data_IF_834875183992
#
_entry.id   IF_834875183992
#
_cell.length_a   1.000
_cell.length_b   1.000
_cell.length_c   1.000
_cell.angle_alpha   90.00
_cell.angle_beta   90.00
_cell.angle_gamma   90.00
#
_symmetry.space_group_name_H-M   'P 1'
#
loop_
_entity.id
_entity.type
_entity.pdbx_description
1 polymer ?
#
# COMPACT_ATOMS: atom_id res chain seq x y z
N UNK A 1 16.76 14.16 -22.93
CA UNK A 1 15.85 13.53 -22.51
C UNK A 1 15.87 12.18 -22.27
N UNK A 2 15.93 11.33 -23.05
CA UNK A 2 15.84 10.12 -22.92
C UNK A 2 16.96 9.47 -21.91
N UNK A 3 18.43 9.93 -22.08
CA UNK A 3 19.78 10.08 -21.33
C UNK A 3 19.37 10.15 -20.02
N UNK A 4 18.81 11.35 -19.83
CA UNK A 4 18.93 11.40 -18.25
C UNK A 4 16.95 11.25 -17.97
N UNK A 5 16.42 10.64 -18.12
CA UNK A 5 15.03 9.61 -17.51
C UNK A 5 15.80 8.57 -17.33
N UNK A 6 16.45 7.87 -17.99
CA UNK A 6 17.00 6.36 -18.01
C UNK A 6 17.92 6.60 -16.81
N UNK A 7 19.07 7.36 -16.55
CA UNK A 7 19.96 7.27 -15.40
C UNK A 7 18.88 7.94 -14.13
N UNK A 8 18.17 8.65 -14.43
CA UNK A 8 17.33 8.96 -13.33
C UNK A 8 16.69 7.59 -12.59
N UNK A 9 15.89 6.35 -13.55
CA UNK A 9 15.31 5.58 -13.49
C UNK A 9 16.46 4.44 -12.50
N UNK A 10 17.64 4.14 -13.33
CA UNK A 10 18.88 3.03 -12.66
C UNK A 10 19.11 3.74 -11.15
N UNK A 11 19.48 5.06 -11.14
CA UNK A 11 20.01 5.45 -9.60
C UNK A 11 19.45 5.93 -8.90
N UNK A 12 18.10 6.25 -9.16
CA UNK A 12 16.85 6.71 -7.98
C UNK A 12 16.61 5.35 -7.14
N UNK A 13 16.12 5.39 -6.07
CA UNK A 13 15.58 4.42 -5.02
C UNK A 13 13.97 4.41 -5.55
N UNK A 14 13.42 3.56 -5.57
CA UNK A 14 12.60 2.72 -5.86
C UNK A 14 11.38 2.71 -4.85
N UNK A 15 11.82 3.47 -3.15
CA UNK A 15 11.13 3.41 -2.67
C UNK A 15 11.24 2.08 -1.48
N UNK A 16 12.51 1.81 -1.40
CA UNK A 16 12.81 0.57 -0.01
C UNK A 16 12.40 0.60 1.05
N UNK A 17 11.49 -0.14 1.73
CA UNK A 17 11.14 0.57 2.71
C UNK A 17 12.44 -0.54 4.19
N UNK A 18 13.04 0.35 4.54
CA UNK A 18 14.44 -0.05 5.51
C UNK A 18 14.03 0.37 6.81
N UNK A 19 14.59 -0.70 7.57
CA UNK A 19 14.33 -0.66 9.34
C UNK A 19 14.37 1.14 9.86
N UNK A 20 15.32 1.54 9.40
CA UNK A 20 15.11 2.89 9.90
C UNK A 20 14.84 3.59 8.83
N UNK A 21 13.80 3.67 7.99
CA UNK A 21 13.29 4.70 7.16
C UNK A 21 11.97 5.20 7.87
N UNK A 22 11.92 6.27 8.62
CA UNK A 22 10.45 6.51 9.37
C UNK A 22 9.55 6.46 8.32
N UNK A 23 8.81 5.26 8.36
CA UNK A 23 7.16 5.32 7.86
C UNK A 23 6.70 6.98 8.81
N UNK A 24 6.35 8.03 8.09
CA UNK A 24 5.91 8.72 8.13
C UNK A 24 4.29 8.23 7.97
N UNK A 25 3.89 7.12 8.76
CA UNK A 25 2.54 6.51 8.39
C UNK A 25 2.69 6.16 10.57
N UNK A 26 2.08 6.65 11.09
CA UNK A 26 2.32 6.55 12.63
C UNK A 26 1.85 5.21 13.15
N UNK A 27 3.44 4.88 13.44
CA UNK A 27 3.60 3.45 13.99
C UNK A 27 2.34 3.13 15.21
N UNK A 28 2.14 4.48 15.58
CA UNK A 28 0.94 4.72 17.12
C UNK A 28 -0.61 4.69 16.45
N UNK A 29 -0.50 4.72 15.00
CA UNK A 29 -2.20 4.24 14.31
C UNK A 29 -2.30 2.76 14.34
N UNK A 30 -1.24 2.52 13.64
CA UNK A 30 -1.27 0.95 13.35
C UNK A 30 -1.27 0.04 14.85
N UNK A 31 -0.58 0.47 15.94
CA UNK A 31 -1.07 -0.27 17.39
C UNK A 31 -2.61 -0.03 17.58
N UNK A 32 -3.21 0.50 17.70
CA UNK A 32 -4.48 1.03 17.09
C UNK A 32 -5.17 0.29 16.73
N UNK A 33 -5.18 0.27 15.34
CA UNK A 33 -5.62 -0.71 14.48
C UNK A 33 -5.73 -2.33 14.67
N UNK A 34 -4.60 -2.84 15.42
CA UNK A 34 -4.46 -4.28 15.56
C UNK A 34 -4.54 -4.41 17.05
N UNK A 35 -5.63 -4.62 17.31
CA UNK A 35 -6.29 -5.03 19.07
C UNK A 35 -7.68 -5.91 18.28
N UNK A 36 -7.52 -7.19 18.87
CA UNK A 36 -8.01 -8.26 18.15
C UNK A 36 -9.87 -8.00 18.70
N UNK A 37 -9.64 -6.73 19.71
CA UNK A 37 -11.20 -6.86 20.11
C UNK A 37 -11.58 -5.27 19.84
N UNK A 38 -10.80 -4.30 18.51
CA UNK A 38 -11.06 -2.91 19.13
C UNK A 38 -11.65 -2.66 17.43
N UNK A 39 -13.38 -2.70 17.51
CA UNK A 39 -14.04 -1.77 17.03
C UNK A 39 -14.11 -0.55 17.65
N UNK A 40 -13.42 0.47 17.36
CA UNK A 40 -13.12 2.00 17.76
C UNK A 40 -12.57 2.31 16.76
N UNK A 41 -13.55 3.76 16.39
CA UNK A 41 -13.77 5.28 16.81
C UNK A 41 -14.18 5.84 15.47
N UNK A 42 -14.93 5.76 14.80
CA UNK A 42 -15.53 6.65 13.79
C UNK A 42 -17.13 5.80 14.17
N UNK A 43 -17.83 5.14 14.42
CA UNK A 43 -19.05 4.45 15.03
C UNK A 43 -19.51 4.49 16.43
N UNK A 44 -18.84 5.64 17.11
CA UNK A 44 -19.44 5.86 18.40
C UNK A 44 -21.21 7.04 18.12
N UNK A 45 -20.96 7.88 17.53
CA UNK A 45 -21.66 8.71 17.32
C UNK A 45 -22.99 8.70 16.45
N UNK A 46 -22.35 7.78 15.71
CA UNK A 46 -24.05 7.45 14.59
C UNK A 46 -24.20 6.17 15.12
N UNK A 47 -24.39 5.07 15.76
CA UNK A 47 -25.11 4.04 16.18
C UNK A 47 -26.14 4.82 17.55
N UNK A 48 -26.32 5.49 18.13
CA UNK A 48 -26.91 6.04 19.26
C UNK A 48 -28.15 6.57 18.22
N UNK A 49 -28.27 7.06 17.04
CA UNK A 49 -29.68 7.15 16.81
C UNK A 49 -30.72 6.46 15.87
N UNK A 50 -29.95 5.03 15.70
CA UNK A 50 -30.51 4.15 15.01
C UNK A 50 -31.26 2.92 15.99
N UNK A 51 -30.97 3.10 16.95
CA UNK A 51 -31.25 2.02 18.10
C UNK A 51 -33.00 1.77 18.77
N UNK A 52 -33.94 2.65 17.34
CA UNK A 52 -35.55 3.15 18.11
C UNK A 52 -36.80 2.36 17.39
N UNK A 53 -36.38 2.04 15.94
CA UNK A 53 -37.74 0.75 15.02
C UNK A 53 -37.06 -0.41 14.55
N UNK A 54 -37.68 -1.34 15.36
CA UNK A 54 -38.27 -2.68 14.70
C UNK A 54 -37.43 -3.96 14.49
N UNK A 55 -37.88 -5.10 15.48
CA UNK A 55 -37.34 -6.16 15.38
C UNK A 55 -37.14 -6.86 14.20
N UNK A 56 -36.67 -6.77 13.25
CA UNK A 56 -36.06 -8.05 12.34
C UNK A 56 -34.43 -8.06 12.30
N UNK A 57 -34.21 -9.50 12.04
CA UNK A 57 -32.92 -10.18 12.26
C UNK A 57 -32.13 -9.08 10.99
N UNK A 58 -31.58 -7.97 11.47
CA UNK A 58 -30.44 -7.37 10.60
C UNK A 58 -29.12 -8.29 10.79
N UNK A 59 -29.39 -9.18 9.47
CA UNK A 59 -27.80 -9.15 9.52
C UNK A 59 -26.51 -8.69 9.10
N UNK A 60 -25.62 -7.97 10.26
CA UNK A 60 -24.74 -7.30 9.87
C UNK A 60 -23.73 -7.58 9.06
N UNK A 61 -23.70 -9.10 8.69
CA UNK A 61 -22.53 -9.67 8.30
C UNK A 61 -23.14 -9.37 6.72
N UNK A 62 -24.54 -9.93 6.27
CA UNK A 62 -25.12 -9.60 4.72
C UNK A 62 -25.11 -7.94 4.43
N UNK A 63 -25.43 -6.87 5.27
CA UNK A 63 -25.32 -5.47 4.96
C UNK A 63 -23.78 -5.41 4.69
N UNK A 64 -22.62 -6.05 5.54
CA UNK A 64 -21.30 -5.65 4.89
C UNK A 64 -21.25 -6.28 3.56
N UNK A 65 -21.50 -7.49 3.29
CA UNK A 65 -21.30 -8.02 2.17
C UNK A 65 -21.65 -7.18 0.92
N UNK A 66 -23.08 -6.79 1.32
CA UNK A 66 -23.34 -6.23 -0.36
C UNK A 66 -22.90 -4.47 0.22
N UNK A 67 -22.80 -3.72 0.54
CA UNK A 67 -22.06 -2.50 0.47
C UNK A 67 -20.60 -2.42 0.59
N UNK A 68 -19.95 -3.81 0.78
CA UNK A 68 -18.14 -3.55 -0.04
C UNK A 68 -18.61 -3.07 -1.34
N UNK A 69 -18.26 -1.61 -1.48
CA UNK A 69 -17.52 -1.41 -2.82
C UNK A 69 -16.15 -2.39 -2.82
N UNK A 70 -16.06 -2.74 -4.18
CA UNK A 70 -14.90 -3.15 -4.56
C UNK A 70 -13.56 -2.57 -4.65
N UNK A 71 -13.26 -1.87 -2.98
CA UNK A 71 -12.54 -0.96 -2.93
C UNK A 71 -10.97 -1.98 -1.80
N UNK A 72 -10.29 -2.07 -3.07
CA UNK A 72 -8.87 -2.72 -2.55
C UNK A 72 -8.63 -2.84 -0.56
N UNK A 73 -9.10 -3.46 -0.23
CA UNK A 73 -8.67 -4.11 1.04
C UNK A 73 -7.38 -3.86 1.25
N UNK A 74 -6.93 -2.33 2.02
CA UNK A 74 -6.03 -1.70 2.07
C UNK A 74 -5.05 -2.40 3.37
N UNK A 75 -4.91 -3.88 3.51
CA UNK A 75 -4.19 -4.47 4.37
C UNK A 75 -2.86 -4.18 4.23
N UNK A 76 -2.32 -4.02 5.85
CA UNK A 76 -0.96 -4.04 5.92
C UNK A 76 -0.64 -5.71 6.11
N UNK A 77 0.64 -5.79 5.61
CA UNK A 77 1.10 -7.61 5.49
C UNK A 77 2.48 -7.64 5.73
N UNK A 78 2.75 -8.68 6.28
CA UNK A 78 4.07 -9.00 7.49
C UNK A 78 5.03 -9.71 6.26
N UNK A 79 6.20 -8.14 6.33
CA UNK A 79 7.32 -9.23 5.15
C UNK A 79 8.44 -10.34 6.10
N UNK A 80 8.06 -11.91 5.82
CA UNK A 80 8.97 -12.67 6.74
C UNK A 80 10.36 -12.88 6.57
N UNK A 81 10.80 -12.05 5.59
CA UNK A 81 12.37 -12.23 5.02
C UNK A 81 12.47 -10.67 5.43
N UNK A 82 12.20 -9.44 5.15
CA UNK A 82 12.72 -8.26 6.17
C UNK A 82 12.57 -8.25 7.55
N UNK A 83 11.63 -9.09 8.11
CA UNK A 83 10.70 -8.61 9.41
C UNK A 83 10.36 -7.49 9.58
N UNK A 84 9.51 -6.74 8.54
CA UNK A 84 8.90 -5.57 8.73
C UNK A 84 7.45 -5.79 7.88
N UNK A 85 6.54 -4.80 8.95
CA UNK A 85 5.07 -4.72 8.36
C UNK A 85 5.78 -4.00 6.88
N UNK A 86 4.49 -3.97 5.80
CA UNK A 86 4.39 -3.50 4.42
C UNK A 86 2.88 -2.91 5.01
N UNK A 87 3.21 -1.04 4.42
CA UNK A 87 1.58 -0.87 3.83
C UNK A 87 0.80 -1.27 2.66
N UNK A 88 -0.47 -1.05 2.38
CA UNK A 88 -0.83 -1.34 1.14
C UNK A 88 0.23 -1.53 -0.03
N UNK A 89 0.08 -2.39 -0.73
CA UNK A 89 0.77 -1.97 -2.20
C UNK A 89 2.50 -2.10 -2.38
N UNK A 90 2.58 -2.54 -0.78
CA UNK A 90 4.40 -2.55 -0.40
C UNK A 90 4.55 -4.25 -1.14
N UNK A 91 5.72 -4.54 -2.11
CA UNK A 91 5.51 -6.27 -2.14
C UNK A 91 7.33 -6.41 -1.65
N UNK A 92 7.69 -7.60 -1.52
CA UNK A 92 9.04 -7.99 -1.60
C UNK A 92 9.57 -8.22 -2.78
N UNK A 93 10.71 -7.76 -3.47
CA UNK A 93 11.51 -7.92 -4.55
C UNK A 93 12.50 -9.41 -4.06
N UNK A 94 12.07 -10.64 -4.75
CA UNK A 94 13.28 -11.20 -4.05
C UNK A 94 14.54 -11.26 -5.07
N UNK A 95 14.61 -10.63 -5.83
CA UNK A 95 16.15 -10.06 -6.82
C UNK A 95 16.86 -8.97 -5.93
N UNK A 96 15.95 -7.96 -5.76
CA UNK A 96 16.91 -6.62 -4.75
C UNK A 96 16.93 -7.08 -3.27
N UNK A 97 15.94 -8.21 -2.68
CA UNK A 97 16.10 -8.80 -1.04
C UNK A 97 15.60 -7.52 -0.19
N UNK A 98 14.44 -6.82 -0.86
CA UNK A 98 14.24 -5.65 0.07
C UNK A 98 12.42 -5.61 -0.50
N UNK A 99 12.17 -5.21 0.43
CA UNK A 99 10.39 -5.10 0.40
C UNK A 99 10.43 -2.99 -0.31
N UNK A 100 9.58 -3.05 -1.21
CA UNK A 100 9.63 -2.01 -2.47
C UNK A 100 7.94 -1.18 -2.05
N UNK A 101 8.06 0.04 -1.31
CA UNK A 101 6.28 0.54 -1.58
C UNK A 101 6.12 1.15 -2.71
N UNK A 102 4.67 0.57 -3.28
CA UNK A 102 3.94 0.45 -4.12
C UNK A 102 4.50 0.03 -5.15
N UNK A 103 5.30 -1.06 -5.33
CA UNK A 103 5.92 -2.09 -6.40
C UNK A 103 5.01 -2.39 -7.32
N UNK A 104 5.84 -1.66 -8.50
CA UNK A 104 4.98 -2.65 -9.85
C UNK A 104 5.82 -3.75 -10.03
N UNK A 105 7.12 -4.05 -10.50
CA UNK A 105 8.18 -4.37 -11.34
C UNK A 105 9.45 -4.40 -10.94
N UNK A 106 10.41 -5.48 -10.93
CA UNK A 106 11.90 -5.33 -11.11
C UNK A 106 12.45 -5.38 -12.45
N UNK A 107 12.72 -4.37 -12.91
CA UNK A 107 13.18 -4.69 -14.57
C UNK A 107 14.93 -4.75 -14.31
N UNK A 108 15.14 -5.66 -15.28
CA UNK A 108 16.52 -6.16 -15.59
C UNK A 108 17.13 -4.69 -16.05
N UNK A 109 16.37 -4.17 -17.72
CA UNK A 109 16.81 -3.28 -17.98
C UNK A 109 17.45 -1.96 -17.31
N UNK A 110 17.03 -1.57 -16.62
CA UNK A 110 17.08 -0.49 -15.84
C UNK A 110 18.45 -1.74 -14.08
N UNK A 111 18.13 -2.48 -13.92
CA UNK A 111 18.88 -3.69 -13.00
C UNK A 111 18.40 -2.66 -11.62
N UNK A 112 17.17 -2.81 -11.32
CA UNK A 112 16.67 -1.74 -10.65
C UNK A 112 15.19 -2.23 -10.23
N UNK A 113 14.02 -2.44 -9.44
CA UNK A 113 13.25 -1.99 -8.98
C UNK A 113 12.12 -0.50 -9.74
N UNK A 114 10.96 -0.62 -10.16
CA UNK A 114 9.80 0.25 -10.49
C UNK A 114 9.12 0.09 -8.93
N UNK A 115 9.01 1.02 -8.57
CA UNK A 115 7.96 1.37 -7.45
C UNK A 115 8.02 2.78 -7.77
N UNK A 116 7.22 3.78 -6.36
CA UNK A 116 6.46 5.06 -5.68
C UNK A 116 7.33 5.62 -6.37
N UNK A 117 8.70 5.28 -6.04
CA UNK A 117 9.67 6.85 -6.05
C UNK A 117 10.08 7.25 -7.21
N UNK A 118 10.56 6.15 -8.12
CA UNK A 118 11.22 5.95 -9.34
C UNK A 118 10.29 6.10 -10.41
N UNK A 119 8.93 6.02 -10.42
CA UNK A 119 7.74 5.45 -11.15
C UNK A 119 7.60 6.24 -12.23
N UNK A 120 7.63 7.60 -11.77
CA UNK A 120 7.86 8.93 -12.44
C UNK A 120 8.97 8.95 -13.95
N UNK A 121 9.91 8.67 -13.44
CA UNK A 121 10.77 8.63 -14.40
C UNK A 121 10.70 7.06 -15.06
N UNK A 122 10.41 5.98 -14.92
CA UNK A 122 10.27 5.09 -16.04
C UNK A 122 9.03 5.80 -16.73
N UNK A 123 8.41 6.27 -16.68
CA UNK A 123 7.29 6.49 -17.68
C UNK A 123 7.57 7.12 -18.58
N UNK A 124 8.43 8.14 -18.40
CA UNK A 124 9.02 9.48 -19.12
C UNK A 124 10.11 8.79 -19.91
N UNK A 125 10.77 7.50 -19.39
CA UNK A 125 12.11 6.59 -20.34
C UNK A 125 10.90 6.07 -21.18
N UNK A 126 10.35 5.30 -20.75
CA UNK A 126 9.59 4.58 -21.40
C UNK A 126 8.80 5.17 -22.89
N UNK A 127 7.90 6.46 -22.46
CA UNK A 127 7.09 7.38 -23.36
C UNK A 127 8.37 8.04 -24.01
N UNK A 128 9.32 8.37 -24.19
CA UNK A 128 10.33 8.84 -25.15
C UNK A 128 10.84 7.84 -26.02
N UNK A 129 11.25 6.42 -25.51
CA UNK A 129 11.56 5.42 -26.17
C UNK A 129 10.44 4.87 -27.22
N UNK A 130 9.23 4.89 -26.73
CA UNK A 130 8.26 4.52 -27.79
C UNK A 130 8.02 5.52 -28.90
N UNK A 131 8.80 6.84 -28.70
CA UNK A 131 8.51 7.81 -30.03
C UNK A 131 9.48 7.59 -31.38
N UNK A 132 10.52 6.74 -31.76
CA UNK A 132 11.21 5.97 -32.76
C UNK A 132 10.02 5.79 -33.61
#
# INVERSE_FOLDING_TARGET
MIVWSHLMCVFSDAGRIGPNRRQRINQSEWRVQNHPNRCNYIQQEQCDIFNKESESEFNCIDFYQQNHTPFYESDWSFCKLCRIYRPPGAHHCDICRHCILQMDHHCPWINNCVGQLNQKYFLQFTSYSCKQ
#
